data_IF_048585334063
#
_entry.id   IF_048585334063
#
_cell.length_a   1.000
_cell.length_b   1.000
_cell.length_c   1.000
_cell.angle_alpha   90.00
_cell.angle_beta   90.00
_cell.angle_gamma   90.00
#
_symmetry.space_group_name_H-M   'P 1'
#
loop_
_entity.id
_entity.type
_entity.pdbx_description
1 polymer ?
#
# COMPACT_ATOMS: atom_id res chain seq x y z
N UNK A 1 3.61 3.03 13.08
CA UNK A 1 4.25 2.42 11.52
C UNK A 1 6.29 2.69 12.18
N UNK A 2 6.59 3.86 12.84
CA UNK A 2 7.80 3.52 13.13
C UNK A 2 8.09 2.60 13.96
N UNK A 3 7.66 2.13 15.17
CA UNK A 3 7.93 0.92 15.57
C UNK A 3 8.35 -0.26 14.67
N UNK A 4 7.69 -0.39 13.96
CA UNK A 4 7.81 -1.46 13.17
C UNK A 4 9.11 -1.65 11.80
N UNK A 5 9.17 -0.04 11.68
CA UNK A 5 10.33 0.12 10.48
C UNK A 5 11.66 -0.68 10.64
N UNK A 6 12.12 -0.93 11.45
CA UNK A 6 13.61 -1.43 11.18
C UNK A 6 13.17 -2.87 11.30
N UNK A 7 11.76 -4.24 11.47
CA UNK A 7 11.58 -5.06 11.39
C UNK A 7 10.72 -5.02 9.45
N UNK A 8 10.38 -4.13 8.86
CA UNK A 8 10.11 -3.94 7.66
C UNK A 8 11.47 -3.70 6.94
N UNK A 9 12.69 -3.06 6.96
CA UNK A 9 13.89 -2.91 6.93
C UNK A 9 14.55 -4.30 6.73
N UNK A 10 14.53 -4.87 7.36
CA UNK A 10 15.38 -6.77 7.76
C UNK A 10 14.51 -7.80 6.76
N UNK A 11 13.19 -7.40 6.40
CA UNK A 11 12.37 -8.24 5.54
C UNK A 11 12.47 -7.33 4.49
N UNK A 12 12.94 -6.64 4.00
CA UNK A 12 12.62 -6.26 2.37
C UNK A 12 14.27 -6.39 2.02
N UNK A 13 15.27 -6.77 2.75
CA UNK A 13 16.31 -7.00 2.19
C UNK A 13 16.50 -8.44 1.84
N UNK A 14 15.85 -9.51 2.66
CA UNK A 14 15.60 -11.05 1.80
C UNK A 14 15.11 -11.03 0.34
N UNK A 15 15.98 -12.21 -0.35
CA UNK A 15 14.85 -12.36 -1.13
C UNK A 15 13.40 -12.54 -1.00
N UNK A 16 12.81 -12.71 -2.42
CA UNK A 16 11.37 -11.62 -2.22
C UNK A 16 10.61 -12.84 -3.00
N UNK A 17 9.54 -13.63 -2.18
CA UNK A 17 8.26 -14.13 -3.47
C UNK A 17 7.09 -13.42 -2.76
N UNK A 18 6.21 -13.19 -3.45
CA UNK A 18 5.02 -12.66 -2.87
C UNK A 18 3.91 -13.63 -2.70
N UNK A 19 4.33 -13.63 -1.33
CA UNK A 19 3.33 -14.50 -0.46
C UNK A 19 1.84 -14.00 0.00
N UNK A 20 2.31 -12.48 0.54
CA UNK A 20 1.25 -11.75 0.88
C UNK A 20 0.62 -10.22 0.74
N UNK A 21 -0.66 -10.51 0.01
CA UNK A 21 -0.58 -9.15 -0.74
C UNK A 21 -1.98 -8.31 0.15
N UNK A 22 -1.52 -7.25 -0.06
CA UNK A 22 -2.82 -6.50 1.31
C UNK A 22 -3.56 -5.30 0.12
N UNK A 23 -4.71 -5.35 0.41
CA UNK A 23 -5.75 -4.67 -0.52
C UNK A 23 -6.24 -3.57 0.95
N UNK A 24 -6.27 -2.43 0.06
CA UNK A 24 -6.35 -1.18 1.25
C UNK A 24 -6.89 0.08 0.51
N UNK A 25 -8.10 0.42 -0.46
CA UNK A 25 -8.26 1.29 -0.98
C UNK A 25 -9.06 2.55 -0.74
N UNK A 26 -8.86 2.81 0.89
CA UNK A 26 -9.80 3.95 1.87
C UNK A 26 -11.02 3.19 1.99
N UNK A 27 -11.57 4.35 2.47
CA UNK A 27 -13.21 4.57 3.31
C UNK A 27 -14.22 4.33 2.67
N UNK A 28 -13.79 4.54 1.27
CA UNK A 28 -15.19 4.66 0.26
C UNK A 28 -14.66 3.98 -1.33
N UNK A 29 -14.70 2.80 -0.94
CA UNK A 29 -14.56 1.80 -2.40
C UNK A 29 -15.82 2.33 -3.39
N UNK A 30 -16.53 3.77 -3.56
CA UNK A 30 -17.59 3.85 -4.28
C UNK A 30 -17.94 3.09 -6.02
N UNK A 31 -16.71 2.11 -6.15
CA UNK A 31 -16.87 1.85 -7.64
C UNK A 31 -16.26 0.41 -7.39
N UNK A 32 -16.33 -0.38 -6.22
CA UNK A 32 -16.60 -1.74 -5.90
C UNK A 32 -14.90 -2.04 -6.99
N UNK A 33 -13.91 -1.12 -6.28
CA UNK A 33 -12.60 -1.46 -7.38
C UNK A 33 -12.42 -2.75 -6.55
N UNK A 34 -12.56 -2.79 -5.49
CA UNK A 34 -11.91 -4.23 -4.64
C UNK A 34 -12.43 -5.81 -5.18
N UNK A 35 -13.34 -5.37 -5.28
CA UNK A 35 -14.10 -6.84 -6.11
C UNK A 35 -13.65 -6.90 -7.38
N UNK A 36 -13.30 -5.95 -8.68
CA UNK A 36 -13.01 -6.21 -9.73
C UNK A 36 -11.25 -6.56 -9.73
N UNK A 37 -10.04 -5.85 -8.40
CA UNK A 37 -9.22 -6.15 -8.32
C UNK A 37 -8.59 -7.69 -7.80
N UNK A 38 -9.69 -8.16 -6.79
CA UNK A 38 -9.95 -9.60 -6.80
C UNK A 38 -10.17 -10.55 -7.40
N UNK A 39 -10.89 -10.30 -8.85
CA UNK A 39 -11.24 -11.05 -9.58
C UNK A 39 -9.89 -11.48 -10.78
N UNK A 40 -9.31 -9.93 -10.70
CA UNK A 40 -8.39 -9.89 -11.23
C UNK A 40 -7.22 -11.51 -10.68
N UNK A 41 -6.77 -10.97 -9.70
CA UNK A 41 -6.07 -12.03 -8.78
C UNK A 41 -6.77 -13.28 -8.84
N UNK A 42 -7.51 -13.55 -8.60
CA UNK A 42 -8.64 -14.84 -9.27
C UNK A 42 -7.94 -15.52 -10.19
N UNK A 43 -8.02 -14.53 -11.48
CA UNK A 43 -8.26 -15.10 -12.80
C UNK A 43 -6.45 -15.20 -13.23
N UNK A 44 -5.60 -15.17 -12.50
CA UNK A 44 -3.94 -15.17 -12.48
C UNK A 44 -3.61 -16.32 -12.49
N UNK A 45 -2.36 -17.37 -12.88
CA UNK A 45 -1.96 -18.07 -12.61
C UNK A 45 -0.90 -17.80 -11.57
N UNK A 46 -0.59 -18.32 -10.42
CA UNK A 46 0.32 -18.12 -9.60
C UNK A 46 1.13 -19.89 -9.47
N UNK A 47 3.00 -19.34 -9.47
CA UNK A 47 3.71 -20.07 -9.39
C UNK A 47 3.03 -20.50 -7.99
N UNK A 48 2.75 -19.74 -6.48
CA UNK A 48 2.70 -19.73 -5.22
C UNK A 48 1.24 -18.89 -5.05
N UNK A 49 0.09 -20.01 -4.44
CA UNK A 49 -1.02 -18.95 -4.40
C UNK A 49 -0.57 -17.69 -2.92
N UNK A 50 -0.88 -16.87 -3.17
CA UNK A 50 -0.88 -15.51 -2.13
C UNK A 50 -2.04 -15.77 -1.11
N UNK A 51 -1.86 -15.00 -0.26
CA UNK A 51 -2.76 -14.89 1.04
C UNK A 51 -3.19 -13.39 0.45
N UNK A 52 -4.17 -13.10 0.43
CA UNK A 52 -4.66 -11.91 0.41
C UNK A 52 -5.99 -11.17 1.49
N UNK A 53 -4.56 -9.77 1.87
CA UNK A 53 -5.70 -9.72 3.02
C UNK A 53 -5.97 -8.39 2.47
N UNK A 54 -7.80 -7.85 2.68
CA UNK A 54 -8.58 -7.38 2.27
C UNK A 54 -9.10 -6.25 3.12
N UNK A 55 -8.77 -5.66 3.58
CA UNK A 55 -9.13 -4.50 4.77
C UNK A 55 -10.27 -3.21 4.05
N UNK A 56 -11.57 -3.36 4.67
CA UNK A 56 -12.56 -2.79 4.41
C UNK A 56 -12.73 -1.82 5.89
N UNK A 57 -13.39 -0.83 5.66
CA UNK A 57 -14.33 -0.38 6.39
C UNK A 57 -15.56 -0.75 6.81
N UNK A 58 -16.87 -0.51 8.06
CA UNK A 58 -17.71 -0.70 8.48
C UNK A 58 -18.54 -0.62 7.25
N UNK A 59 -18.14 0.85 6.85
CA UNK A 59 -18.93 1.92 5.85
C UNK A 59 -19.21 1.29 4.52
N UNK A 60 -18.37 0.19 3.76
CA UNK A 60 -18.46 -0.19 2.85
C UNK A 60 -19.69 -1.38 2.62
N UNK A 61 -20.12 -0.40 1.23
CA UNK A 61 -21.37 -0.97 0.60
C UNK A 61 -21.38 -2.78 0.27
N UNK A 62 -19.92 -2.73 -0.02
CA UNK A 62 -19.60 -4.14 -0.80
C UNK A 62 -19.71 -5.23 0.15
N UNK A 63 -19.02 -5.05 1.31
CA UNK A 63 -18.84 -6.13 2.56
C UNK A 63 -19.35 -7.39 2.07
N UNK A 64 -20.37 -7.55 1.96
CA UNK A 64 -20.85 -8.92 1.46
C UNK A 64 -20.71 -9.37 0.52
N UNK A 65 -20.85 -8.58 -0.82
CA UNK A 65 -20.24 -9.49 -2.11
C UNK A 65 -18.69 -9.61 -2.10
N UNK A 66 -17.80 -8.78 -1.47
CA UNK A 66 -16.17 -9.30 -1.06
C UNK A 66 -16.27 -10.52 -0.22
N UNK A 67 -17.29 -10.59 1.05
CA UNK A 67 -16.55 -11.92 1.79
C UNK A 67 -17.69 -13.19 0.93
N UNK A 68 -18.45 -12.87 0.40
CA UNK A 68 -19.25 -14.48 -0.99
C UNK A 68 -18.03 -14.64 -1.88
N UNK A 69 -17.50 -13.65 -2.19
CA UNK A 69 -16.57 -13.85 -3.34
C UNK A 69 -15.19 -14.57 -2.80
N UNK A 70 -14.57 -13.97 -1.26
CA UNK A 70 -13.80 -14.62 -0.79
C UNK A 70 -13.88 -16.15 -0.62
N UNK A 71 -15.20 -16.49 -0.25
CA UNK A 71 -15.45 -18.31 0.10
C UNK A 71 -15.56 -18.74 -0.82
N UNK A 72 -15.47 -18.35 -2.16
CA UNK A 72 -15.52 -19.27 -3.17
C UNK A 72 -14.25 -19.24 -4.26
N UNK A 73 -13.37 -18.66 -3.89
CA UNK A 73 -12.14 -18.08 -4.01
C UNK A 73 -11.25 -19.24 -4.24
N UNK A 74 -10.23 -19.75 -5.17
CA UNK A 74 -9.19 -20.29 -5.24
C UNK A 74 -7.86 -19.61 -4.31
N UNK A 75 -7.97 -18.56 -3.89
CA UNK A 75 -7.22 -17.72 -3.69
C UNK A 75 -7.46 -17.75 -1.81
N UNK A 76 -7.08 -18.20 -0.88
CA UNK A 76 -6.77 -17.62 -0.06
C UNK A 76 -7.07 -16.13 0.86
N UNK A 77 -8.43 -15.65 0.97
CA UNK A 77 -8.69 -14.32 0.93
C UNK A 77 -9.81 -13.95 2.13
N UNK A 78 -8.70 -12.91 3.48
CA UNK A 78 -8.89 -12.88 4.81
C UNK A 78 -9.90 -11.22 4.41
N UNK A 79 -11.00 -11.34 4.56
CA UNK A 79 -11.88 -10.11 4.53
C UNK A 79 -11.73 -8.85 5.50
N UNK A 80 -11.29 -7.96 6.10
CA UNK A 80 -10.73 -7.44 7.69
C UNK A 80 -11.82 -6.36 7.44
N UNK A 81 -12.34 -6.02 8.50
CA UNK A 81 -13.18 -4.72 8.64
C UNK A 81 -12.58 -3.75 10.08
N UNK A 82 -12.90 -2.61 9.72
CA UNK A 82 -12.29 -1.93 10.62
C UNK A 82 -10.74 -1.88 11.17
N UNK A 83 -9.81 -2.49 10.56
CA UNK A 83 -8.37 -2.83 11.47
C UNK A 83 -8.06 -1.72 11.99
N UNK A 84 -7.42 -2.25 13.38
CA UNK A 84 -6.51 -1.11 14.24
C UNK A 84 -5.37 -1.50 14.27
N UNK A 85 -4.62 -2.70 13.62
CA UNK A 85 -3.41 -2.87 13.24
C UNK A 85 -2.70 -3.16 12.31
N UNK A 86 -2.89 -1.86 10.93
CA UNK A 86 -2.59 -1.33 9.89
C UNK A 86 -1.05 -1.73 9.76
N UNK A 87 -0.22 -1.33 10.39
CA UNK A 87 1.03 -1.37 10.24
C UNK A 87 1.57 -2.81 10.11
N UNK A 88 1.20 -3.81 11.42
CA UNK A 88 1.24 -4.89 11.31
C UNK A 88 1.05 -6.13 9.58
N UNK A 89 -0.44 -5.63 9.29
CA UNK A 89 -0.75 -5.73 8.39
C UNK A 89 0.72 -5.52 7.07
N UNK A 90 0.62 -4.35 7.15
CA UNK A 90 1.91 -3.65 6.09
C UNK A 90 3.03 -4.31 5.96
N UNK A 91 3.86 -4.99 7.42
CA UNK A 91 4.64 -5.59 7.63
C UNK A 91 4.60 -6.62 6.92
N UNK A 92 3.58 -7.80 7.22
CA UNK A 92 3.37 -9.36 6.47
C UNK A 92 3.16 -9.26 5.37
N UNK A 93 2.52 -8.32 4.63
CA UNK A 93 2.64 -7.97 3.00
C UNK A 93 3.90 -7.54 2.46
N UNK A 94 3.97 -8.05 1.31
CA UNK A 94 5.20 -8.40 0.48
C UNK A 94 4.68 -7.13 -0.69
N UNK A 95 3.36 -6.90 -1.21
CA UNK A 95 2.89 -6.39 -1.88
C UNK A 95 1.29 -5.50 -1.54
N UNK A 96 1.69 -4.56 -1.65
CA UNK A 96 0.51 -3.54 -1.20
C UNK A 96 0.00 -3.15 -3.10
N UNK A 97 -1.69 -3.73 -3.25
CA UNK A 97 -2.39 -2.77 -3.99
C UNK A 97 -3.55 -1.61 -3.07
N UNK A 98 -3.39 -0.18 -2.98
CA UNK A 98 -4.06 0.27 -2.57
C UNK A 98 -4.76 1.99 -3.06
N UNK A 99 -5.03 2.87 -2.47
CA UNK A 99 -5.24 3.96 -3.33
C UNK A 99 -4.36 5.40 -3.01
N UNK A 100 -4.06 5.85 -3.58
CA UNK A 100 -3.08 7.84 -3.74
C UNK A 100 -3.77 8.30 -2.23
N UNK A 101 -3.68 8.07 -1.01
CA UNK A 101 -3.70 8.72 -0.18
C UNK A 101 -2.74 8.61 1.28
N UNK A 102 -3.58 9.03 2.54
CA UNK A 102 -2.49 9.21 3.54
C UNK A 102 -1.88 7.67 3.73
N UNK A 103 -2.43 6.52 3.72
CA UNK A 103 -1.91 5.79 3.62
C UNK A 103 -0.51 4.90 2.77
N UNK A 104 -0.62 6.02 1.69
CA UNK A 104 0.82 5.62 0.91
C UNK A 104 1.75 6.21 1.67
N UNK A 105 2.10 7.03 2.70
CA UNK A 105 3.26 7.36 3.42
C UNK A 105 3.34 6.36 4.63
N UNK A 106 2.26 5.51 4.93
CA UNK A 106 2.52 4.37 5.91
C UNK A 106 3.13 3.18 5.42
N UNK A 107 2.60 2.98 3.87
CA UNK A 107 3.21 2.14 3.14
C UNK A 107 4.54 2.64 2.86
N UNK A 108 5.02 3.50 2.27
CA UNK A 108 6.31 4.20 2.23
C UNK A 108 7.06 4.34 3.74
N UNK A 109 6.66 4.40 4.92
CA UNK A 109 7.21 4.14 5.73
C UNK A 109 7.95 2.84 6.20
N UNK A 110 7.25 2.18 5.76
CA UNK A 110 7.48 0.42 5.67
C UNK A 110 8.04 0.00 4.40
N UNK A 111 8.46 0.47 3.40
CA UNK A 111 9.18 0.46 1.81
C UNK A 111 8.13 -0.82 1.80
N UNK A 112 7.36 -1.20 1.94
CA UNK A 112 6.07 -1.88 1.19
C UNK A 112 4.99 -1.47 -0.07
N UNK A 113 5.83 -2.13 -1.34
CA UNK A 113 5.65 -2.13 -2.50
C UNK A 113 4.82 -2.14 -2.86
N UNK A 114 3.92 -1.09 -3.55
CA UNK A 114 2.96 -0.40 -3.53
C UNK A 114 2.24 -0.39 -5.22
N UNK A 115 0.91 -1.19 -5.46
CA UNK A 115 0.36 -0.39 -6.91
C UNK A 115 -0.84 0.50 -6.65
N UNK A 116 -0.61 1.79 -7.18
CA UNK A 116 -1.61 2.78 -6.67
C UNK A 116 -2.54 3.09 -7.64
N UNK A 117 -3.95 2.89 -7.01
CA UNK A 117 -5.19 4.10 -8.00
C UNK A 117 -4.99 5.55 -7.35
N UNK A 118 -5.60 6.01 -8.60
CA UNK A 118 -5.94 7.60 -7.88
C UNK A 118 -7.69 7.47 -7.70
N UNK A 119 -8.41 7.82 -6.73
CA UNK A 119 -9.68 7.73 -6.36
C UNK A 119 -10.04 8.75 -6.68
N UNK A 120 -9.22 9.85 -6.54
CA UNK A 120 -9.94 10.98 -6.47
C UNK A 120 -8.61 11.63 -7.47
N UNK A 121 -9.21 13.27 -8.03
CA UNK A 121 -8.53 14.19 -9.26
C UNK A 121 -7.33 14.79 -8.07
N UNK A 122 -8.31 15.34 -7.26
CA UNK A 122 -6.90 15.74 -6.17
C UNK A 122 -5.39 14.75 -5.36
N UNK A 123 -5.85 13.74 -5.91
CA UNK A 123 -4.83 12.53 -5.80
C UNK A 123 -3.97 12.36 -7.14
N UNK A 124 -3.76 12.88 -8.61
CA UNK A 124 -3.86 12.68 -9.76
C UNK A 124 -1.96 13.28 -9.39
N UNK A 125 -1.92 14.52 -9.48
CA UNK A 125 -0.48 15.35 -8.82
C UNK A 125 0.56 14.93 -8.25
N UNK A 126 0.55 14.22 -6.82
CA UNK A 126 0.66 13.54 -5.86
C UNK A 126 1.12 11.79 -6.18
N UNK A 127 0.17 11.25 -6.90
CA UNK A 127 0.26 9.89 -7.26
C UNK A 127 1.43 9.87 -9.13
N UNK A 128 1.53 10.89 -9.83
CA UNK A 128 2.61 11.28 -10.76
C UNK A 128 3.74 11.45 -10.26
N UNK A 129 3.73 12.33 -9.12
CA UNK A 129 5.19 12.85 -8.80
C UNK A 129 5.69 11.36 -7.96
N UNK A 130 4.75 10.25 -7.14
CA UNK A 130 5.58 9.57 -6.19
C UNK A 130 6.24 7.91 -7.29
N UNK A 131 5.20 8.36 -8.37
CA UNK A 131 5.22 7.12 -9.67
C UNK A 131 6.93 7.92 -10.35
N UNK A 132 7.14 9.09 -10.75
CA UNK A 132 8.20 8.99 -11.25
C UNK A 132 10.01 9.01 -10.49
N UNK A 133 9.22 9.17 -8.78
CA UNK A 133 10.28 8.91 -8.07
C UNK A 133 11.01 7.28 -7.60
N UNK A 134 9.78 6.64 -8.30
CA UNK A 134 10.05 5.18 -8.24
C UNK A 134 9.22 4.46 -7.04
N UNK A 135 8.53 5.35 -6.22
CA UNK A 135 8.07 4.95 -4.75
C UNK A 135 7.23 4.48 -4.91
N UNK A 136 6.17 4.15 -5.85
CA UNK A 136 5.17 3.21 -6.50
C UNK A 136 5.23 2.90 -7.59
N UNK A 137 4.48 2.45 -7.86
CA UNK A 137 3.21 1.96 -9.28
C UNK A 137 2.36 2.28 -10.12
N UNK A 138 2.33 3.26 -10.37
CA UNK A 138 0.64 3.92 -10.62
C UNK A 138 -0.39 3.00 -11.48
N UNK A 139 -0.91 2.83 -11.10
CA UNK A 139 -2.41 2.08 -12.12
C UNK A 139 -3.23 3.18 -12.39
N UNK A 140 -2.79 4.55 -12.85
CA UNK A 140 -3.81 5.26 -13.17
C UNK A 140 -4.99 5.35 -12.13
N UNK A 141 -6.21 6.03 -12.86
CA UNK A 141 -7.48 6.59 -11.93
C UNK A 141 -8.64 5.53 -11.85
N UNK A 142 -9.39 4.81 -10.72
CA UNK A 142 -10.04 4.03 -10.50
C UNK A 142 -11.17 4.13 -11.76
N UNK A 143 -11.35 5.38 -11.85
CA UNK A 143 -12.38 5.72 -13.40
C UNK A 143 -12.04 4.59 -14.53
N UNK A 144 -10.88 4.37 -14.87
CA UNK A 144 -10.12 3.99 -16.20
C UNK A 144 -9.71 2.79 -15.70
N UNK A 145 -10.75 2.14 -14.97
CA UNK A 145 -9.20 0.53 -14.09
C UNK A 145 -9.35 0.09 -15.15
N UNK A 146 -8.02 -0.48 -15.53
CA UNK A 146 -7.02 -1.67 -16.38
C UNK A 146 -7.02 -2.68 -15.72
N UNK A 147 -7.72 -3.96 -15.62
CA UNK A 147 -6.82 -5.17 -15.44
C UNK A 147 -5.97 -5.71 -16.00
N UNK A 148 -5.62 -5.58 -17.19
CA UNK A 148 -4.54 -5.80 -18.17
C UNK A 148 -3.25 -5.61 -17.19
N UNK A 149 -3.65 -4.35 -17.18
CA UNK A 149 -2.62 -3.05 -16.63
C UNK A 149 -1.74 -3.76 -15.26
N UNK A 150 -2.60 -4.08 -14.31
CA UNK A 150 -3.00 -4.65 -13.12
C UNK A 150 -1.84 -5.74 -12.68
N UNK A 151 -2.39 -7.12 -13.65
CA UNK A 151 -2.08 -8.18 -13.68
C UNK A 151 -0.84 -8.19 -14.26
N UNK A 152 -0.23 -7.04 -15.22
CA UNK A 152 1.02 -7.20 -16.04
C UNK A 152 2.09 -6.64 -14.92
N UNK A 153 1.89 -5.40 -14.39
CA UNK A 153 2.24 -4.62 -13.27
C UNK A 153 2.75 -5.75 -11.63
N UNK A 154 2.05 -6.96 -11.61
CA UNK A 154 1.89 -7.56 -10.83
C UNK A 154 3.14 -8.54 -11.12
N UNK A 155 2.82 -9.06 -12.35
CA UNK A 155 3.78 -10.09 -13.36
C UNK A 155 5.19 -9.44 -13.22
N UNK A 156 5.10 -8.31 -13.38
CA UNK A 156 6.55 -7.44 -13.48
C UNK A 156 7.33 -7.22 -12.28
N UNK A 157 6.53 -6.69 -10.90
CA UNK A 157 7.29 -7.29 -9.67
C UNK A 157 7.64 -8.58 -9.25
N UNK A 158 6.75 -9.59 -9.64
CA UNK A 158 7.45 -11.01 -9.16
C UNK A 158 8.81 -11.37 -10.21
N UNK A 159 8.69 -11.15 -11.41
CA UNK A 159 9.63 -11.71 -11.99
C UNK A 159 10.76 -10.72 -11.98
N UNK A 160 10.75 -9.45 -11.75
CA UNK A 160 11.56 -8.30 -11.30
C UNK A 160 12.41 -8.29 -9.90
N UNK A 161 12.93 -8.94 -9.02
CA UNK A 161 13.51 -9.18 -7.75
C UNK A 161 13.95 -7.22 -7.82
N UNK A 162 14.97 -7.08 -8.88
CA UNK A 162 15.57 -5.43 -8.33
C UNK A 162 14.76 -4.63 -8.31
N UNK A 163 13.39 -4.51 -9.47
CA UNK A 163 12.39 -3.60 -9.34
C UNK A 163 12.01 -3.29 -8.00
N UNK A 164 11.02 -4.56 -7.28
CA UNK A 164 10.63 -4.71 -6.12
C UNK A 164 11.63 -3.95 -5.20
N UNK A 165 13.36 -4.28 -4.60
CA UNK A 165 14.63 -4.11 -4.20
C UNK A 165 14.81 -2.16 -4.42
N UNK A 166 14.17 -2.01 -5.71
CA UNK A 166 14.47 -0.18 -5.71
C UNK A 166 13.05 0.52 -4.99
N UNK A 167 12.02 0.05 -5.42
CA UNK A 167 10.77 0.45 -4.62
C UNK A 167 10.74 0.58 -3.56
N UNK A 168 10.94 -0.59 -2.63
CA UNK A 168 10.94 -0.51 -1.62
C UNK A 168 12.58 0.69 -0.79
N UNK A 169 13.71 0.30 -1.16
CA UNK A 169 14.50 1.36 -0.96
C UNK A 169 13.88 2.80 -1.24
N UNK A 170 13.58 3.32 -2.29
CA UNK A 170 12.90 4.75 -2.67
C UNK A 170 11.57 4.96 -1.40
N UNK A 171 11.08 3.73 -1.13
CA UNK A 171 10.14 4.23 -0.07
C UNK A 171 10.67 4.51 1.37
N UNK A 172 11.57 3.86 1.47
CA UNK A 172 12.05 4.17 2.85
C UNK A 172 12.91 4.81 2.75
N UNK A 173 13.58 5.53 1.66
CA UNK A 173 13.92 7.18 1.60
C UNK A 173 13.19 8.10 1.87
N UNK A 174 12.41 7.45 0.96
CA UNK A 174 10.97 8.87 0.69
C UNK A 174 10.63 9.62 2.41
N UNK A 175 10.18 8.77 3.20
CA UNK A 175 8.99 8.13 4.29
C UNK A 175 10.33 7.97 5.39
N UNK A 176 10.80 8.64 6.39
CA UNK A 176 11.53 7.90 8.12
C UNK A 176 10.50 8.01 8.86
N UNK A 177 8.91 8.51 8.77
CA UNK A 177 8.27 8.05 9.96
C UNK A 177 8.76 8.91 11.18
N UNK A 178 9.31 9.99 11.01
CA UNK A 178 9.29 11.18 11.83
C UNK A 178 8.48 12.39 11.78
N UNK A 179 7.75 12.10 10.97
CA UNK A 179 6.90 13.75 10.48
C UNK A 179 6.37 14.45 11.82
N UNK A 180 5.67 13.46 12.88
CA UNK A 180 4.94 14.21 13.67
C UNK A 180 6.16 14.63 14.59
N UNK A 181 6.90 14.19 14.88
CA UNK A 181 8.62 14.35 15.63
C UNK A 181 8.97 16.02 15.05
N UNK A 182 8.85 16.19 13.57
CA UNK A 182 9.87 17.10 13.07
C UNK A 182 8.79 18.05 12.68
N UNK A 183 7.04 18.14 12.82
CA UNK A 183 6.16 18.92 13.15
C UNK A 183 6.37 19.56 14.61
N UNK A 184 6.25 18.77 15.52
CA UNK A 184 6.73 19.16 16.58
C UNK A 184 7.79 20.24 17.43
N UNK A 185 8.93 19.65 16.67
CA UNK A 185 10.10 20.57 16.61
C UNK A 185 9.79 22.02 16.06
N UNK A 186 9.03 21.82 14.79
CA UNK A 186 9.09 23.34 14.22
C UNK A 186 8.43 24.39 14.63
N UNK A 187 7.35 23.56 15.80
CA UNK A 187 6.58 24.78 16.20
C UNK A 187 6.64 24.50 17.79
N UNK A 188 7.98 24.79 18.51
CA UNK A 188 8.46 24.78 19.90
C UNK A 188 8.93 26.54 19.48
N UNK A 189 8.87 27.42 20.59
CA UNK A 189 9.25 28.18 20.73
C UNK A 189 10.75 28.43 20.65
N UNK A 190 11.06 29.19 19.77
CA UNK A 190 12.96 29.30 19.27
C UNK A 190 12.85 29.74 21.11
N UNK A 191 13.23 28.85 21.85
CA UNK A 191 14.15 29.74 23.13
C UNK A 191 15.45 31.10 22.84
N UNK A 192 14.82 31.96 22.75
CA UNK A 192 15.61 32.73 22.90
C UNK A 192 17.07 32.95 24.03
N UNK A 193 18.22 32.79 23.19
CA UNK A 193 19.62 32.56 23.74
C UNK A 193 19.31 33.84 24.38
N UNK A 194 19.45 33.83 26.01
CA UNK A 194 19.64 34.60 27.28
C UNK A 194 20.85 35.41 27.14
N UNK A 195 20.86 36.46 26.35
CA UNK A 195 21.43 37.75 26.00
C UNK A 195 22.36 37.87 27.65
N UNK A 196 23.32 37.21 27.99
CA UNK A 196 24.31 37.76 28.47
C UNK A 196 24.69 39.14 28.63
N UNK A 197 24.38 40.11 28.69
CA UNK A 197 24.94 41.50 29.21
C UNK A 197 26.05 41.31 30.00
#
# INVERSE_FOLDING_TARGET
FIHLRQSAINKRKKEIEIRHILISLGGSDTKNLTYQILKILEAMEWDVYPIVDVVLTKNSQYIESIKAMANNASLNINVLINVTHMAELMLKADLAIGASGTTTWERCCLGLPSLVFGVSDNQKGIMSKLDSLGVIVSLGCCTEFNGDLLSKEIVQIINNPSQYKSISKEAFTLCDGLGARWTYLAIQPIKAKDGKC
#
